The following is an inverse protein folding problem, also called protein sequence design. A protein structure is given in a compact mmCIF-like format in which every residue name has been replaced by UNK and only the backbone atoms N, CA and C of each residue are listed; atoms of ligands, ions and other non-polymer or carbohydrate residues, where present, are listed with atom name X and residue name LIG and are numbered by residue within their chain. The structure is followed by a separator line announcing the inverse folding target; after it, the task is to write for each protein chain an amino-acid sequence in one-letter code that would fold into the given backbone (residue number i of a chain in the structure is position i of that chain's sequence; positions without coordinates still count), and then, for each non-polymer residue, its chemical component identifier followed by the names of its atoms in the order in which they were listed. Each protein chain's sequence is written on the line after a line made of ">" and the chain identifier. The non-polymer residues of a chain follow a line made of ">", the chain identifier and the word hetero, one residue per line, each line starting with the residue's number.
data_IF_113250886321
#
_entry.id   IF_113250886321
#
_cell.length_a   1.000
_cell.length_b   1.000
_cell.length_c   1.000
_cell.angle_alpha   90.00
_cell.angle_beta   90.00
_cell.angle_gamma   90.00
#
_symmetry.space_group_name_H-M   'P 1'
#
loop_
_entity.id
_entity.type
_entity.pdbx_description
1 polymer ?
#
# COMPACT_ATOMS: atom_id res chain seq x y z
N UNK A 1 -4.67 1.38 33.57
CA UNK A 1 -3.83 0.14 34.27
C UNK A 1 -3.96 -1.18 34.24
N UNK A 2 -4.88 -1.18 34.56
CA UNK A 2 -5.79 -2.79 35.27
C UNK A 2 -6.21 -3.45 33.40
N UNK A 3 -6.70 -3.06 33.09
CA UNK A 3 -7.25 -3.31 31.46
C UNK A 3 -6.22 -3.51 30.27
N UNK A 4 -5.26 -2.79 30.78
CA UNK A 4 -3.99 -3.31 29.72
C UNK A 4 -3.13 -4.60 30.19
N UNK A 5 -3.03 -4.77 31.42
CA UNK A 5 -3.00 -6.09 31.69
C UNK A 5 -3.86 -7.38 31.87
N UNK A 6 -4.93 -7.08 31.71
CA UNK A 6 -6.00 -8.07 31.25
C UNK A 6 -6.15 -8.88 29.84
N UNK A 7 -5.40 -7.13 28.75
CA UNK A 7 -5.38 -7.44 27.61
C UNK A 7 -4.01 -8.60 26.90
N UNK A 8 -3.10 -8.13 27.84
CA UNK A 8 -1.85 -8.95 27.86
C UNK A 8 -1.91 -10.38 27.93
N UNK A 9 -2.14 -10.52 29.12
CA UNK A 9 -2.73 -11.67 29.70
C UNK A 9 -3.49 -12.23 28.38
N UNK A 10 -4.75 -12.40 28.37
CA UNK A 10 -5.40 -12.84 27.14
C UNK A 10 -4.53 -12.97 25.76
N UNK A 11 -4.19 -11.99 25.68
CA UNK A 11 -3.04 -12.63 24.38
C UNK A 11 -2.11 -13.60 24.53
N UNK A 12 -1.28 -13.71 26.11
CA UNK A 12 -0.50 -14.39 26.52
C UNK A 12 -1.51 -15.98 26.26
N UNK A 13 -2.41 -16.11 27.03
CA UNK A 13 -2.99 -16.95 27.01
C UNK A 13 -3.36 -17.77 25.20
N UNK A 14 -3.79 -17.02 24.29
CA UNK A 14 -4.11 -17.16 23.05
C UNK A 14 -2.44 -17.38 22.51
N UNK A 15 -1.95 -17.09 22.51
CA UNK A 15 -0.52 -17.50 22.06
C UNK A 15 -0.28 -19.17 22.61
N UNK A 16 -0.27 -19.28 23.63
CA UNK A 16 0.79 -20.52 24.47
C UNK A 16 -0.58 -21.75 24.52
N UNK A 17 -1.38 -21.18 25.10
CA UNK A 17 -2.72 -22.28 25.35
C UNK A 17 -3.79 -22.68 25.05
N UNK A 18 -4.59 -21.87 24.13
CA UNK A 18 -5.66 -21.69 23.54
C UNK A 18 -5.62 -23.29 22.62
N UNK A 19 -6.49 -23.77 22.65
CA UNK A 19 -6.50 -25.18 22.10
C UNK A 19 -7.24 -25.05 20.26
N UNK A 20 -6.99 -25.70 19.82
CA UNK A 20 -6.69 -25.14 17.96
C UNK A 20 -8.34 -25.24 17.70
N UNK A 21 -9.28 -25.48 17.89
CA UNK A 21 -10.65 -25.19 18.25
C UNK A 21 -11.01 -23.40 18.05
N UNK A 22 -10.30 -22.95 19.25
CA UNK A 22 -10.64 -21.29 19.65
C UNK A 22 -9.12 -21.16 18.52
N UNK A 23 -8.08 -21.15 18.61
CA UNK A 23 -7.37 -20.42 17.95
C UNK A 23 -8.03 -20.48 16.51
N UNK A 24 -8.58 -21.64 15.82
CA UNK A 24 -9.03 -21.27 14.48
C UNK A 24 -10.23 -20.54 14.47
N UNK A 25 -10.91 -20.08 15.80
CA UNK A 25 -12.02 -18.74 15.33
C UNK A 25 -11.62 -17.92 15.27
N UNK A 26 -10.65 -17.24 16.10
CA UNK A 26 -10.02 -16.23 16.46
C UNK A 26 -8.85 -16.04 15.35
N UNK A 27 -8.04 -17.13 14.86
CA UNK A 27 -7.29 -15.90 13.54
C UNK A 27 -8.16 -16.01 12.51
N UNK A 28 -9.83 -16.64 12.04
CA UNK A 28 -10.87 -16.09 11.20
C UNK A 28 -11.17 -14.26 11.36
N UNK A 29 -11.38 -14.54 12.76
CA UNK A 29 -11.94 -13.18 13.24
C UNK A 29 -10.41 -12.03 13.26
N UNK A 30 -9.26 -12.44 13.37
CA UNK A 30 -7.88 -11.24 13.12
C UNK A 30 -8.09 -11.43 11.59
N UNK A 31 -7.91 -12.19 10.96
CA UNK A 31 -8.28 -11.98 9.45
C UNK A 31 -9.13 -11.01 8.35
N UNK A 32 -10.44 -11.04 9.39
CA UNK A 32 -11.65 -10.30 8.94
C UNK A 32 -11.75 -9.49 9.27
N UNK A 33 -10.65 -9.06 10.69
CA UNK A 33 -10.56 -7.82 10.90
C UNK A 33 -9.57 -7.23 10.78
N UNK A 34 -8.35 -7.66 10.50
CA UNK A 34 -7.32 -7.24 8.97
C UNK A 34 -7.60 -7.34 7.76
N UNK A 35 -8.43 -7.46 7.19
CA UNK A 35 -9.21 -6.90 5.91
C UNK A 35 -9.68 -6.09 5.83
N UNK A 36 -11.03 -6.04 7.02
CA UNK A 36 -11.34 -4.36 7.43
C UNK A 36 -11.00 -3.43 7.56
N UNK A 37 -10.08 -3.39 8.32
CA UNK A 37 -9.16 -2.23 8.45
C UNK A 37 -8.45 -2.14 7.60
N UNK A 38 -7.84 -3.06 6.36
CA UNK A 38 -7.13 -3.05 5.41
C UNK A 38 -7.93 -2.00 4.28
N UNK A 39 -9.72 -2.68 4.57
CA UNK A 39 -10.28 -1.92 3.08
C UNK A 39 -10.63 -0.23 3.71
N UNK A 40 -10.96 -0.38 4.94
CA UNK A 40 -10.95 1.24 5.96
C UNK A 40 -9.80 2.50 5.16
N UNK A 41 -8.53 1.69 5.61
CA UNK A 41 -6.97 2.01 5.11
C UNK A 41 -7.10 2.73 3.58
N UNK A 42 -7.34 1.70 2.46
CA UNK A 42 -7.52 1.50 1.34
C UNK A 42 -8.56 2.80 1.10
N UNK A 43 -9.89 2.96 1.00
CA UNK A 43 -10.57 4.51 1.38
C UNK A 43 -10.01 5.40 1.70
N UNK A 44 -9.59 5.83 3.14
CA UNK A 44 -8.71 7.01 3.38
C UNK A 44 -8.23 7.50 2.42
N UNK A 45 -6.77 6.05 2.17
CA UNK A 45 -5.57 6.59 1.38
C UNK A 45 -6.44 7.20 0.19
N UNK A 46 -6.90 6.54 -0.89
CA UNK A 46 -7.97 7.25 -2.19
C UNK A 46 -8.47 8.05 -1.75
N UNK A 47 -8.96 8.58 -0.74
CA UNK A 47 -9.63 10.24 0.05
C UNK A 47 -8.50 10.78 -0.48
N UNK A 48 -7.46 11.02 0.30
CA UNK A 48 -6.51 11.78 0.55
C UNK A 48 -5.53 12.12 -0.70
N UNK A 49 -5.22 10.73 -1.26
CA UNK A 49 -5.02 11.25 -2.77
C UNK A 49 -5.33 12.40 -3.68
N UNK A 50 -6.87 11.89 -3.46
CA UNK A 50 -8.06 13.22 -4.20
C UNK A 50 -7.34 14.25 -3.76
N UNK A 51 -7.46 14.30 -2.58
CA UNK A 51 -7.68 15.67 -2.05
C UNK A 51 -6.03 15.94 -2.17
N UNK A 52 -5.18 15.66 -2.65
CA UNK A 52 -3.77 15.96 -2.12
C UNK A 52 -3.33 17.22 -3.29
N UNK A 53 -2.18 17.71 -2.97
CA UNK A 53 -2.18 19.11 -3.64
C UNK A 53 -1.90 18.95 -5.07
N UNK A 54 -2.68 19.52 -6.14
CA UNK A 54 -2.58 19.31 -7.74
C UNK A 54 -1.35 19.43 -8.55
N UNK A 55 0.01 19.78 -7.30
CA UNK A 55 1.34 19.97 -8.04
C UNK A 55 1.89 18.66 -8.37
N UNK A 56 1.43 17.89 -7.34
CA UNK A 56 1.75 16.06 -6.74
C UNK A 56 1.44 15.60 -8.42
N UNK A 57 0.51 16.03 -8.87
CA UNK A 57 -0.07 14.97 -10.20
C UNK A 57 1.12 15.82 -11.14
N UNK A 58 1.07 17.29 -11.61
CA UNK A 58 1.22 18.12 -12.50
C UNK A 58 2.84 17.14 -12.59
N UNK A 59 3.46 17.45 -11.52
CA UNK A 59 4.52 17.13 -11.48
C UNK A 59 5.10 15.49 -11.98
N UNK A 60 3.70 14.76 -11.37
CA UNK A 60 4.26 13.11 -11.85
C UNK A 60 3.89 13.33 -13.90
N UNK A 61 2.73 13.86 -14.09
CA UNK A 61 3.12 14.23 -15.60
C UNK A 61 4.07 14.92 -16.34
N UNK A 62 4.76 16.05 -15.47
CA UNK A 62 5.86 16.41 -16.31
C UNK A 62 7.14 15.03 -16.00
N UNK A 63 6.89 14.41 -14.99
CA UNK A 63 8.09 13.23 -15.52
C UNK A 63 8.26 12.40 -16.68
N UNK A 64 6.50 12.29 -16.67
CA UNK A 64 6.32 11.23 -17.61
C UNK A 64 6.94 12.13 -18.99
N UNK A 65 6.26 13.14 -19.17
CA UNK A 65 6.72 14.22 -20.72
C UNK A 65 8.23 14.39 -20.19
N UNK A 66 9.14 14.44 -19.62
CA UNK A 66 10.63 14.46 -19.72
C UNK A 66 11.21 13.14 -19.93
N UNK A 67 10.56 11.67 -19.29
CA UNK A 67 10.90 10.81 -20.07
C UNK A 67 10.69 10.20 -21.28
N UNK A 68 10.07 10.63 -22.08
CA UNK A 68 9.24 10.94 -23.20
C UNK A 68 10.00 11.25 -24.32
N UNK A 69 10.58 12.84 -23.68
CA UNK A 69 11.32 13.69 -24.69
C UNK A 69 13.10 13.35 -24.57
N UNK A 70 13.06 12.71 -23.50
CA UNK A 70 14.54 12.00 -23.48
C UNK A 70 14.48 10.64 -24.10
N UNK A 71 13.67 9.91 -24.56
CA UNK A 71 13.32 8.81 -25.39
C UNK A 71 13.67 9.33 -26.57
N UNK A 72 13.22 10.10 -27.28
CA UNK A 72 12.98 10.93 -28.24
C UNK A 72 14.30 11.93 -28.69
N UNK A 73 14.93 12.54 -28.12
CA UNK A 73 16.06 12.72 -28.44
C UNK A 73 17.20 11.31 -28.47
N UNK A 74 17.11 10.28 -27.64
CA UNK A 74 17.66 8.90 -28.10
C UNK A 74 17.52 8.31 -29.21
N UNK A 75 16.41 8.51 -29.66
CA UNK A 75 16.32 7.44 -31.13
C UNK A 75 16.39 8.82 -31.76
N UNK A 76 16.65 9.97 -31.43
CA UNK A 76 17.43 10.82 -33.09
C UNK A 76 18.80 10.91 -33.23
N UNK A 77 19.39 10.39 -31.87
CA UNK A 77 20.77 9.69 -31.96
C UNK A 77 21.05 8.82 -32.74
N UNK A 78 20.28 7.68 -32.63
CA UNK A 78 21.02 6.49 -33.29
C UNK A 78 20.29 6.23 -34.29
N UNK A 79 19.88 7.36 -35.14
CA UNK A 79 18.97 7.15 -36.52
C UNK A 79 20.86 6.82 -37.76
N UNK A 80 21.08 5.37 -38.07
CA UNK A 80 22.43 5.84 -39.14
C UNK A 80 21.52 7.10 -40.43
N UNK A 81 22.42 8.15 -40.85
CA UNK A 81 21.89 8.53 -41.50
C UNK A 81 22.27 7.09 -43.03
N UNK A 82 21.08 6.98 -43.41
CA UNK A 82 21.15 6.43 -44.23
C UNK A 82 21.25 6.68 -45.91
N UNK A 83 22.35 6.45 -46.73
CA UNK A 83 22.52 6.97 -47.93
C UNK A 83 21.70 7.10 -48.83
N UNK A 84 21.52 8.19 -49.27
CA UNK A 84 21.91 8.53 -50.71
C UNK A 84 22.55 8.46 -51.79
#
# INVERSE_FOLDING_TARGET
>A
MFYAIIAILLLMYYIFIAPKTIKNTMNMISVVGIIAFLMVLAGMTFIRIIQSPPEIFIGIGMIIVGYYALKDVLHLRTRPKNKR
#
